data_IF_720744537938
#
_entry.id   IF_720744537938
#
_cell.length_a   1.000
_cell.length_b   1.000
_cell.length_c   1.000
_cell.angle_alpha   90.00
_cell.angle_beta   90.00
_cell.angle_gamma   90.00
#
_symmetry.space_group_name_H-M   'P 1'
#
loop_
_entity.id
_entity.type
_entity.pdbx_description
1 polymer ?
#
# COMPACT_ATOMS: atom_id res chain seq x y z
N UNK A 1 24.33 -3.17 -18.24
CA UNK A 1 23.36 -2.93 -17.51
C UNK A 1 22.13 -2.56 -17.39
N UNK A 2 21.21 -3.45 -17.09
CA UNK A 2 19.41 -2.96 -17.26
C UNK A 2 19.44 -1.67 -16.31
N UNK A 3 19.14 -0.30 -16.69
CA UNK A 3 19.14 0.68 -15.70
C UNK A 3 18.02 0.89 -15.34
N UNK A 4 17.87 0.53 -13.96
CA UNK A 4 16.56 1.38 -12.95
C UNK A 4 16.18 2.50 -13.17
N UNK A 5 17.34 3.26 -13.57
CA UNK A 5 16.97 4.64 -13.75
C UNK A 5 15.73 4.72 -14.57
N UNK A 6 15.60 3.90 -15.80
CA UNK A 6 14.35 3.96 -16.47
C UNK A 6 12.55 3.92 -16.01
N UNK A 7 13.01 3.64 -14.62
CA UNK A 7 11.36 3.69 -14.33
C UNK A 7 11.57 4.74 -13.47
N UNK A 8 10.39 5.67 -13.50
CA UNK A 8 9.62 6.76 -13.14
C UNK A 8 8.75 6.35 -11.49
N UNK A 9 8.50 6.85 -10.67
CA UNK A 9 7.92 6.60 -9.06
C UNK A 9 7.06 7.44 -8.97
N UNK A 10 5.73 7.38 -8.51
CA UNK A 10 5.14 8.54 -8.12
C UNK A 10 4.25 7.80 -7.01
N UNK A 11 3.49 8.41 -5.74
CA UNK A 11 2.88 7.86 -5.33
C UNK A 11 1.78 8.95 -4.20
N UNK A 12 0.77 8.82 -3.86
CA UNK A 12 0.08 9.22 -2.96
C UNK A 12 -0.84 8.47 -1.68
N UNK A 13 -1.44 9.39 -0.81
CA UNK A 13 -1.79 8.82 0.18
C UNK A 13 -3.07 9.66 0.77
N UNK A 14 -4.39 9.37 1.15
CA UNK A 14 -5.00 10.70 1.45
C UNK A 14 -6.19 9.50 2.30
N UNK A 15 -6.54 10.69 3.56
CA UNK A 15 -7.54 9.87 4.33
C UNK A 15 -8.43 9.84 3.85
N UNK A 16 -10.01 8.47 3.75
CA UNK A 16 -10.83 8.41 3.40
C UNK A 16 -11.66 9.99 4.17
N UNK A 17 -13.08 9.57 3.59
CA UNK A 17 -14.12 10.60 3.96
C UNK A 17 -14.76 9.65 5.37
N UNK A 18 -14.95 8.60 5.54
CA UNK A 18 -15.25 8.19 7.12
C UNK A 18 -14.53 8.68 8.15
N UNK A 19 -12.88 8.70 7.94
CA UNK A 19 -12.13 8.58 8.83
C UNK A 19 -12.39 10.02 9.23
N UNK A 20 -12.10 10.85 8.75
CA UNK A 20 -12.35 12.34 8.13
C UNK A 20 -13.12 12.84 9.24
N UNK A 21 -14.54 12.40 8.82
CA UNK A 21 -16.05 12.63 9.77
C UNK A 21 -16.13 12.52 11.20
N UNK A 22 -14.80 11.38 11.50
CA UNK A 22 -14.69 11.21 13.11
C UNK A 22 -13.75 11.45 13.83
N UNK A 23 -12.71 12.62 12.78
CA UNK A 23 -11.14 12.78 13.36
C UNK A 23 -10.44 11.68 13.46
N UNK A 24 -10.42 10.68 13.07
CA UNK A 24 -9.01 9.37 12.49
C UNK A 24 -8.57 9.83 11.79
N UNK A 25 -7.28 9.70 12.25
CA UNK A 25 -5.83 9.88 11.14
C UNK A 25 -6.00 9.00 9.89
N UNK A 26 -5.54 9.09 8.88
CA UNK A 26 -4.94 8.27 7.65
C UNK A 26 -4.15 7.21 7.96
N UNK A 27 -4.94 6.27 8.22
CA UNK A 27 -4.15 4.93 8.45
C UNK A 27 -3.88 3.99 8.19
N UNK A 28 -3.36 4.59 6.86
CA UNK A 28 -2.80 4.09 5.87
C UNK A 28 -1.19 4.57 5.14
N UNK A 29 -0.29 4.11 4.91
CA UNK A 29 1.11 4.79 4.77
C UNK A 29 1.80 4.20 3.42
N UNK A 30 2.35 4.58 3.09
CA UNK A 30 3.78 3.85 1.76
C UNK A 30 4.73 4.52 1.91
N UNK A 31 5.86 3.72 1.18
CA UNK A 31 7.58 4.14 1.32
C UNK A 31 8.06 3.44 -0.10
N UNK A 32 8.92 4.25 -0.26
CA UNK A 32 10.00 3.47 -1.83
C UNK A 32 11.36 3.54 -1.29
N UNK A 33 12.35 3.00 -1.75
CA UNK A 33 13.52 2.98 -1.42
C UNK A 33 14.41 2.52 -2.82
N UNK A 34 15.44 3.26 -3.36
CA UNK A 34 15.56 3.53 -4.81
C UNK A 34 17.42 3.24 -4.83
N UNK A 35 17.48 2.44 -4.72
CA UNK A 35 19.27 2.67 -5.30
C UNK A 35 19.69 2.13 -6.75
N UNK A 36 20.97 1.85 -7.47
CA UNK A 36 21.52 1.28 -8.19
C UNK A 36 21.20 -0.22 -9.08
N UNK A 37 20.47 -1.05 -7.50
CA UNK A 37 20.54 -2.60 -7.42
C UNK A 37 19.00 -2.16 -7.61
N UNK A 38 18.28 -1.92 -6.75
CA UNK A 38 17.14 -2.24 -6.50
C UNK A 38 15.78 -1.28 -6.38
N UNK A 39 14.75 -1.09 -6.61
CA UNK A 39 13.81 -0.77 -6.16
C UNK A 39 12.79 -1.37 -5.33
N UNK A 40 12.61 -0.59 -3.67
CA UNK A 40 11.38 -1.38 -3.06
C UNK A 40 10.46 -0.49 -3.16
N UNK A 41 9.26 -0.87 -3.03
CA UNK A 41 8.42 -0.15 -3.10
C UNK A 41 6.94 -0.73 -1.79
N UNK A 42 6.28 -0.20 -0.94
CA UNK A 42 5.69 -0.50 0.22
C UNK A 42 4.95 -0.12 0.16
N UNK A 43 2.95 -0.47 0.52
CA UNK A 43 1.58 0.38 0.98
C UNK A 43 1.73 -0.48 2.65
N UNK A 44 1.04 0.12 2.75
CA UNK A 44 0.39 -0.75 4.38
C UNK A 44 -0.92 0.21 4.41
N UNK A 45 -1.59 -0.68 5.16
CA UNK A 45 -3.20 -0.38 5.26
C UNK A 45 -3.48 -0.49 6.91
N UNK A 46 -3.74 0.06 7.97
CA UNK A 46 -3.80 0.18 9.16
C UNK A 46 -5.18 -0.19 9.40
N UNK A 47 -5.77 -1.39 10.22
CA UNK A 47 -6.89 -1.80 10.78
C UNK A 47 -7.65 -1.17 11.31
N UNK A 48 -8.70 -0.63 10.52
CA UNK A 48 -9.73 0.57 10.54
C UNK A 48 -10.60 -0.02 12.11
N UNK A 49 -10.77 -1.44 12.74
CA UNK A 49 -10.77 -1.57 13.93
C UNK A 49 -10.10 -1.09 15.10
N UNK A 50 -8.68 -1.08 14.77
CA UNK A 50 -7.79 -0.53 15.58
C UNK A 50 -7.57 0.89 15.63
N UNK A 51 -7.40 1.22 17.27
CA UNK A 51 -8.20 2.86 18.03
C UNK A 51 -6.87 3.68 16.88
N UNK A 52 -5.31 2.90 16.99
CA UNK A 52 -4.26 3.77 16.20
C UNK A 52 -3.39 2.88 15.47
N UNK A 53 -4.33 2.34 14.46
CA UNK A 53 -3.66 1.25 13.51
C UNK A 53 -2.76 2.83 12.96
N UNK A 54 -3.11 3.74 12.44
CA UNK A 54 -1.86 4.53 12.10
C UNK A 54 -0.64 4.35 12.27
N UNK A 55 -0.45 4.43 13.58
CA UNK A 55 1.14 4.55 14.02
C UNK A 55 1.75 2.67 13.14
N UNK A 56 0.69 1.96 13.60
CA UNK A 56 1.51 0.22 12.79
C UNK A 56 2.12 0.72 11.91
N UNK A 57 0.93 1.51 10.71
CA UNK A 57 1.36 1.26 9.18
C UNK A 57 2.60 2.02 8.56
N UNK A 58 2.42 3.60 9.52
CA UNK A 58 3.49 4.17 9.30
C UNK A 58 4.88 3.75 9.55
N UNK A 59 5.02 3.08 10.87
CA UNK A 59 6.32 2.62 11.27
C UNK A 59 6.39 1.02 10.30
N UNK A 60 5.27 0.21 9.79
CA UNK A 60 6.13 -1.28 9.53
C UNK A 60 6.52 -0.85 7.98
N UNK A 61 5.48 -0.07 7.08
CA UNK A 61 5.66 0.06 5.98
C UNK A 61 7.40 0.47 5.81
N UNK A 62 7.84 1.82 6.49
CA UNK A 62 9.51 1.78 6.59
C UNK A 62 10.49 0.95 6.80
N UNK A 63 9.71 0.28 7.50
CA UNK A 63 10.45 -0.78 8.61
C UNK A 63 10.73 -2.51 7.72
N UNK A 64 9.42 -2.58 7.08
CA UNK A 64 9.66 -4.35 5.84
C UNK A 64 10.42 -3.41 4.86
N UNK A 65 9.94 -1.93 4.35
CA UNK A 65 11.15 -1.76 3.26
C UNK A 65 12.71 -2.17 3.73
N UNK A 66 13.22 -1.29 4.74
CA UNK A 66 14.85 -1.35 5.31
C UNK A 66 15.18 -2.90 5.36
N UNK A 67 14.04 -3.57 6.23
CA UNK A 67 14.47 -4.53 6.60
C UNK A 67 15.04 -5.76 5.52
N UNK A 68 14.08 -5.50 4.16
CA UNK A 68 14.37 -6.15 2.79
C UNK A 68 15.35 -5.75 2.22
N UNK A 69 15.72 -4.24 2.49
CA UNK A 69 16.79 -3.73 1.77
C UNK A 69 18.21 -4.17 2.27
N UNK A 70 18.21 -4.09 3.81
CA UNK A 70 19.44 -4.88 4.36
C UNK A 70 19.07 -5.89 4.12
N UNK A 71 18.68 -7.32 3.55
CA UNK A 71 18.74 -8.76 2.97
C UNK A 71 19.54 -8.50 1.35
N UNK A 72 18.77 -7.20 0.37
CA UNK A 72 19.36 -7.35 -0.77
C UNK A 72 20.74 -6.87 -1.16
N UNK A 73 21.18 -5.93 0.09
CA UNK A 73 22.47 -5.62 -0.30
C UNK A 73 23.53 -6.34 0.69
N UNK A 74 23.44 -7.70 0.92
CA UNK A 74 24.31 -8.56 1.52
C UNK A 74 25.47 -8.92 0.08
N UNK A 75 26.65 -9.06 0.39
CA UNK A 75 27.40 -9.39 -0.61
C UNK A 75 27.69 -10.37 -0.94
N UNK A 76 26.65 -11.52 -0.61
CA UNK A 76 26.87 -12.76 -1.18
C UNK A 76 25.76 -13.42 -1.70
N UNK A 77 25.23 -12.21 -2.24
CA UNK A 77 23.49 -12.27 -3.02
C UNK A 77 23.38 -12.30 -4.56
N UNK A 78 23.76 -12.77 -5.13
CA UNK A 78 23.57 -12.25 -6.41
C UNK A 78 22.33 -12.11 -6.88
N UNK A 79 21.96 -10.75 -6.78
CA UNK A 79 20.81 -10.08 -7.59
C UNK A 79 20.10 -10.70 -8.87
N UNK A 80 21.49 -10.57 -9.48
CA UNK A 80 21.05 -11.55 -10.85
C UNK A 80 20.62 -13.03 -10.91
N UNK A 81 20.18 -13.71 -9.87
CA UNK A 81 19.73 -14.55 -10.06
C UNK A 81 18.30 -14.63 -10.16
N UNK A 82 17.36 -14.89 -11.54
CA UNK A 82 16.25 -14.61 -11.57
C UNK A 82 15.21 -15.88 -10.40
N UNK A 83 15.88 -16.26 -10.05
CA UNK A 83 15.12 -17.24 -8.56
C UNK A 83 14.93 -16.92 -7.77
N UNK A 84 16.36 -15.76 -7.38
CA UNK A 84 16.42 -15.25 -5.98
C UNK A 84 14.99 -14.72 -4.71
N UNK A 85 14.14 -14.16 -5.66
CA UNK A 85 13.28 -14.03 -4.99
C UNK A 85 12.12 -15.69 -4.94
N UNK A 86 12.16 -16.33 -5.13
CA UNK A 86 11.72 -17.59 -5.17
C UNK A 86 11.85 -18.09 -4.05
N UNK A 87 13.41 -18.24 -3.33
CA UNK A 87 13.33 -18.74 -1.84
C UNK A 87 12.67 -18.30 -1.02
N UNK A 88 11.84 -19.03 -0.14
CA UNK A 88 11.43 -18.67 1.33
C UNK A 88 12.30 -18.49 2.33
N UNK A 89 13.37 -18.29 2.44
CA UNK A 89 14.47 -18.08 3.33
C UNK A 89 14.46 -16.58 3.46
N UNK A 90 14.21 -16.26 2.62
CA UNK A 90 14.55 -14.69 2.12
C UNK A 90 13.33 -13.89 3.23
N UNK A 91 11.73 -14.17 2.49
CA UNK A 91 10.56 -13.77 2.94
C UNK A 91 10.35 -14.50 4.37
N UNK A 92 10.70 -15.23 4.93
CA UNK A 92 10.74 -15.76 6.36
C UNK A 92 11.84 -15.20 7.37
N UNK A 93 12.72 -14.74 7.08
CA UNK A 93 13.63 -13.50 7.56
C UNK A 93 13.48 -12.59 7.56
N UNK A 94 12.71 -11.72 6.23
CA UNK A 94 12.70 -10.76 6.36
C UNK A 94 11.22 -10.56 7.42
N UNK A 95 10.44 -11.00 7.39
CA UNK A 95 9.34 -11.00 8.20
C UNK A 95 9.42 -11.54 9.53
N UNK A 96 10.69 -12.45 9.78
CA UNK A 96 10.91 -12.77 11.77
C UNK A 96 11.77 -11.67 12.07
N UNK A 97 12.82 -10.97 11.25
CA UNK A 97 13.37 -9.51 11.76
C UNK A 97 12.17 -8.79 12.04
N UNK A 98 11.16 -8.73 11.16
CA UNK A 98 10.58 -7.22 10.93
C UNK A 98 9.05 -7.40 12.51
N UNK A 99 8.46 -8.68 12.92
CA UNK A 99 8.27 -9.03 13.82
C UNK A 99 8.98 -9.20 15.17
N UNK A 100 10.33 -9.15 15.00
CA UNK A 100 11.23 -8.60 16.30
C UNK A 100 11.17 -7.75 16.80
N UNK A 101 11.35 -6.34 15.82
CA UNK A 101 11.45 -5.36 16.11
C UNK A 101 10.06 -4.71 16.27
N UNK A 102 9.01 -5.25 16.27
CA UNK A 102 7.94 -5.29 16.30
C UNK A 102 8.08 -4.87 17.91
N UNK A 103 8.01 -6.30 18.15
CA UNK A 103 8.00 -6.43 19.55
C UNK A 103 8.85 -6.39 20.30
N UNK A 104 9.91 -5.39 20.42
CA UNK A 104 10.52 -4.95 21.17
C UNK A 104 9.95 -3.57 20.98
N UNK A 105 9.45 -2.78 20.57
CA UNK A 105 8.75 -1.48 20.35
C UNK A 105 7.57 -1.77 21.03
N UNK A 106 7.20 -2.49 20.49
CA UNK A 106 5.30 -2.61 21.58
C UNK A 106 5.51 -3.09 23.11
N UNK A 107 6.81 -3.75 23.24
CA UNK A 107 7.13 -4.24 25.01
C UNK A 107 7.86 -2.61 25.11
N UNK A 108 8.25 -2.01 24.79
CA UNK A 108 8.52 -0.44 25.02
C UNK A 108 7.54 0.61 25.30
N UNK A 109 6.48 0.40 24.71
CA UNK A 109 5.37 1.24 24.87
C UNK A 109 4.27 1.13 26.07
N UNK A 110 3.79 -0.58 26.47
CA UNK A 110 3.14 -1.04 27.22
C UNK A 110 3.48 -2.32 28.33
N UNK A 111 3.29 -2.69 29.23
CA UNK A 111 3.72 -4.12 29.67
C UNK A 111 2.49 -5.19 29.16
N UNK A 112 1.94 -4.75 28.15
CA UNK A 112 0.92 -5.55 27.62
C UNK A 112 1.26 -5.71 25.93
N UNK A 113 2.14 -5.97 25.72
CA UNK A 113 2.43 -6.36 24.67
C UNK A 113 1.57 -6.76 23.50
N UNK A 114 0.28 -7.59 23.90
CA UNK A 114 -0.59 -8.14 22.92
C UNK A 114 -1.59 -6.94 22.71
N UNK A 115 -1.92 -6.39 23.79
CA UNK A 115 -3.08 -5.84 24.04
C UNK A 115 -2.50 -4.30 22.88
N UNK A 116 -1.31 -4.05 23.17
CA UNK A 116 0.10 -2.97 22.38
C UNK A 116 -0.24 -3.10 20.85
N UNK A 117 0.00 -4.02 20.32
CA UNK A 117 -0.15 -4.48 18.83
C UNK A 117 -1.17 -4.75 18.43
N UNK A 118 -2.35 -5.44 19.16
CA UNK A 118 -3.81 -5.03 18.39
C UNK A 118 -3.80 -3.36 18.63
N UNK A 119 -3.65 -2.73 19.46
CA UNK A 119 -4.20 -1.11 19.38
C UNK A 119 -3.46 -0.57 18.41
N UNK A 120 -2.04 -0.90 18.01
CA UNK A 120 -1.28 -0.15 16.81
C UNK A 120 -0.68 -0.77 16.08
N UNK A 121 -0.91 -1.83 15.82
CA UNK A 121 0.79 -2.83 15.17
C UNK A 121 -0.23 -3.65 14.19
N UNK A 122 -1.76 -3.54 13.96
CA UNK A 122 -2.41 -4.37 12.97
C UNK A 122 -2.70 -3.84 11.83
N UNK A 123 -1.75 -4.23 10.95
CA UNK A 123 -1.78 -3.50 9.54
C UNK A 123 -1.86 -4.73 8.70
N UNK A 124 -1.86 -4.50 6.98
CA UNK A 124 -1.23 -4.95 5.93
C UNK A 124 0.03 -4.64 5.55
N UNK A 125 0.51 -5.32 4.49
CA UNK A 125 2.30 -5.09 4.08
C UNK A 125 1.55 -5.35 2.27
N UNK A 126 1.65 -4.86 1.22
CA UNK A 126 1.53 -4.81 0.59
C UNK A 126 2.64 -3.84 -0.53
N UNK A 127 3.57 -4.99 -1.44
CA UNK A 127 4.68 -4.43 -1.60
C UNK A 127 5.03 -5.02 -3.24
N UNK A 128 6.58 -4.12 -3.79
CA UNK A 128 7.30 -4.75 -4.95
C UNK A 128 8.40 -4.51 -4.62
N UNK A 129 9.39 -5.66 -5.38
CA UNK A 129 10.91 -5.42 -5.40
C UNK A 129 11.29 -5.63 -7.19
N UNK A 130 12.38 -4.93 -7.34
CA UNK A 130 12.78 -4.32 -8.84
C UNK A 130 13.71 -4.90 -8.73
N UNK A 131 14.51 -5.67 -9.33
CA UNK A 131 15.84 -5.52 -9.60
C UNK A 131 16.27 -5.21 -11.10
N UNK A 132 17.30 -5.20 -11.44
CA UNK A 132 17.99 -5.56 -13.12
C UNK A 132 17.36 -6.53 -13.52
N UNK A 133 17.34 -8.00 -13.25
CA UNK A 133 16.54 -9.00 -13.82
C UNK A 133 15.41 -9.24 -13.08
N UNK A 134 14.92 -9.55 -12.30
CA UNK A 134 13.35 -9.86 -11.35
C UNK A 134 12.64 -8.60 -11.22
N UNK A 135 11.72 -8.64 -11.09
CA UNK A 135 10.13 -8.07 -10.29
C UNK A 135 9.63 -9.15 -9.67
N UNK A 136 9.21 -8.89 -8.16
CA UNK A 136 8.49 -9.70 -7.26
C UNK A 136 7.31 -8.59 -6.84
N UNK A 137 6.33 -8.83 -6.91
CA UNK A 137 4.94 -8.45 -5.94
C UNK A 137 4.57 -9.65 -4.95
N UNK A 138 4.66 -8.81 -3.76
CA UNK A 138 4.50 -9.70 -2.39
C UNK A 138 3.57 -8.69 -1.83
N UNK A 139 2.84 -9.54 -1.09
CA UNK A 139 2.20 -9.08 0.20
C UNK A 139 1.97 -9.70 1.85
N UNK A 140 1.05 -9.27 2.81
CA UNK A 140 0.42 -9.98 3.61
C UNK A 140 -1.03 -9.43 3.72
N UNK A 141 -1.73 -9.95 3.81
CA UNK A 141 -3.32 -8.85 3.95
C UNK A 141 -4.05 -8.86 2.76
N UNK A 142 -4.79 -7.98 2.68
CA UNK A 142 -5.26 -7.33 1.37
C UNK A 142 -4.85 -5.73 0.74
N UNK A 143 -5.33 -5.79 -0.47
CA UNK A 143 -4.66 -4.39 -1.15
C UNK A 143 -5.03 -4.62 -2.69
N UNK A 144 -4.42 -3.85 -3.48
CA UNK A 144 -4.54 -4.06 -5.04
C UNK A 144 -2.77 -4.24 -5.63
N UNK A 145 -2.92 -4.66 -6.34
CA UNK A 145 -1.95 -4.42 -7.51
C UNK A 145 -2.42 -4.59 -8.93
N UNK A 146 -1.13 -3.48 -10.04
CA UNK A 146 -1.67 -3.73 -11.22
C UNK A 146 -0.35 -3.97 -11.97
N UNK A 147 -0.39 -4.73 -12.73
CA UNK A 147 1.18 -5.40 -13.70
C UNK A 147 0.88 -4.92 -15.12
N UNK A 148 1.24 -4.15 -15.97
CA UNK A 148 0.87 -3.80 -17.27
C UNK A 148 -0.37 -3.54 -17.75
N UNK A 149 -0.91 -3.14 -16.42
CA UNK A 149 -2.92 -2.51 -16.48
C UNK A 149 -3.64 -3.44 -16.37
N UNK A 150 -3.41 -4.92 -15.92
CA UNK A 150 -3.68 -5.47 -15.64
C UNK A 150 -4.41 -5.59 -14.11
N UNK A 151 -5.28 -5.73 -13.33
CA UNK A 151 -6.10 -5.74 -11.92
C UNK A 151 -5.85 -6.72 -11.29
N UNK A 152 -5.43 -6.69 -9.64
CA UNK A 152 -5.19 -8.15 -9.26
C UNK A 152 -5.93 -7.27 -7.95
N UNK A 153 -6.86 -8.24 -7.39
CA UNK A 153 -7.45 -7.38 -5.68
C UNK A 153 -7.17 -8.77 -4.74
N UNK A 154 -5.87 -8.37 -3.98
CA UNK A 154 -5.81 -9.46 -2.83
C UNK A 154 -6.94 -9.35 -1.55
N UNK A 155 -7.41 -10.68 -1.72
CA UNK A 155 -8.68 -10.64 -1.28
C UNK A 155 -10.04 -11.10 -1.58
N UNK A 156 -11.16 -10.65 -1.51
CA UNK A 156 -11.96 -10.44 0.12
C UNK A 156 -11.37 -11.85 0.97
N UNK A 157 -10.90 -11.20 2.24
CA UNK A 157 -10.90 -12.24 3.08
C UNK A 157 -12.16 -12.55 4.12
N UNK A 158 -12.73 -13.52 4.36
CA UNK A 158 -13.88 -13.55 5.54
C UNK A 158 -13.67 -13.27 6.50
N UNK A 159 -15.13 -12.26 6.89
CA UNK A 159 -15.74 -11.40 7.37
C UNK A 159 -14.85 -10.27 7.78
N UNK A 160 -14.01 -9.90 6.14
CA UNK A 160 -13.22 -8.75 5.94
C UNK A 160 -12.26 -8.85 6.91
N UNK A 161 -11.50 -9.45 7.52
CA UNK A 161 -10.85 -9.79 8.78
C UNK A 161 -9.24 -10.38 7.92
N UNK A 162 -8.38 -9.61 7.04
CA UNK A 162 -7.21 -9.85 6.19
C UNK A 162 -6.34 -10.42 7.46
N UNK A 163 -5.09 -11.20 6.86
CA UNK A 163 -3.75 -11.68 7.77
C UNK A 163 -3.01 -10.60 8.16
N UNK A 164 -3.32 -9.81 8.91
CA UNK A 164 -2.12 -8.84 9.79
C UNK A 164 -0.57 -9.53 10.01
N UNK A 165 0.39 -8.75 9.34
CA UNK A 165 1.55 -8.96 9.39
C UNK A 165 2.23 -9.23 11.24
N UNK A 166 1.52 -8.57 12.07
CA UNK A 166 1.50 -9.00 13.53
C UNK A 166 0.43 -10.41 13.96
N UNK A 167 -0.18 -10.69 13.05
CA UNK A 167 -0.61 -11.94 13.93
C UNK A 167 0.22 -13.05 14.03
N UNK A 168 1.22 -12.96 13.41
CA UNK A 168 2.45 -14.04 13.74
C UNK A 168 2.95 -13.75 15.24
N UNK A 169 2.48 -12.64 15.84
CA UNK A 169 2.75 -12.42 17.14
C UNK A 169 1.48 -12.89 18.58
N UNK A 170 0.47 -12.26 17.73
CA UNK A 170 -0.31 -12.23 18.67
C UNK A 170 -1.26 -13.65 18.29
N UNK A 171 -1.63 -14.21 17.51
CA UNK A 171 -2.12 -15.36 16.80
C UNK A 171 -3.69 -14.88 16.20
N UNK A 172 -4.24 -15.65 15.68
CA UNK A 172 -5.80 -14.83 15.48
C UNK A 172 -6.55 -16.31 14.85
N UNK A 173 -7.83 -16.40 14.74
CA UNK A 173 -8.51 -17.67 14.47
C UNK A 173 -8.23 -17.50 13.04
N UNK A 174 -8.13 -16.61 12.15
CA UNK A 174 -7.80 -16.60 10.82
C UNK A 174 -6.89 -17.54 10.24
N UNK A 175 -5.89 -17.29 11.28
CA UNK A 175 -4.59 -17.89 11.36
C UNK A 175 -4.42 -19.33 11.91
N UNK A 176 -5.03 -19.51 12.78
CA UNK A 176 -4.95 -20.58 13.72
C UNK A 176 -5.70 -21.58 12.66
N UNK A 177 -6.34 -21.31 11.49
CA UNK A 177 -7.23 -22.20 10.94
C UNK A 177 -6.18 -22.28 9.41
N UNK A 178 -5.30 -21.28 9.32
CA UNK A 178 -4.56 -21.69 8.02
C UNK A 178 -3.14 -20.63 8.15
N UNK A 179 -2.10 -21.73 8.94
CA UNK A 179 -1.04 -20.73 9.00
C UNK A 179 -0.41 -20.09 8.03
N UNK A 180 -0.09 -20.72 6.77
CA UNK A 180 0.41 -20.08 5.82
C UNK A 180 -0.03 -18.49 5.51
N UNK A 181 -0.77 -18.56 5.88
CA UNK A 181 -1.53 -16.94 5.69
C UNK A 181 -1.00 -15.76 6.54
N UNK A 182 -0.15 -16.41 7.32
CA UNK A 182 0.96 -15.59 7.97
C UNK A 182 2.45 -15.31 7.18
N UNK A 183 2.43 -16.13 6.29
CA UNK A 183 3.49 -15.85 5.17
C UNK A 183 3.82 -14.47 4.24
N UNK A 184 4.85 -14.19 3.87
CA UNK A 184 4.65 -13.15 3.19
C UNK A 184 4.39 -13.83 1.52
N UNK A 185 3.18 -13.69 0.87
CA UNK A 185 2.69 -14.51 -0.01
C UNK A 185 3.33 -13.66 -1.51
N UNK A 186 4.01 -14.50 -2.26
CA UNK A 186 5.18 -14.02 -3.62
C UNK A 186 3.63 -14.19 -4.56
N UNK A 187 2.73 -13.35 -5.35
CA UNK A 187 1.74 -13.08 -6.07
C UNK A 187 2.35 -13.01 -7.33
N UNK A 188 3.22 -12.66 -7.48
CA UNK A 188 3.95 -12.06 -9.02
C UNK A 188 5.55 -12.35 -8.99
N UNK A 189 6.01 -13.25 -9.76
CA UNK A 189 7.34 -12.96 -9.74
C UNK A 189 7.62 -13.43 -11.33
N UNK A 190 8.28 -12.16 -12.14
CA UNK A 190 8.57 -12.26 -13.58
C UNK A 190 9.82 -11.11 -14.16
N UNK A 191 10.25 -11.36 -15.26
CA UNK A 191 11.40 -10.48 -15.81
C UNK A 191 10.99 -9.06 -15.65
N UNK A 192 12.46 -8.13 -15.22
CA UNK A 192 12.25 -7.11 -14.71
C UNK A 192 11.69 -6.31 -16.51
N UNK A 193 12.41 -6.75 -17.57
CA UNK A 193 11.93 -6.54 -19.03
C UNK A 193 10.86 -6.32 -19.26
N UNK A 194 9.95 -6.90 -18.89
CA UNK A 194 8.52 -7.53 -19.21
C UNK A 194 7.60 -6.29 -18.43
N UNK A 195 8.14 -5.37 -17.79
CA UNK A 195 7.43 -4.96 -16.72
C UNK A 195 7.75 -3.27 -17.14
N UNK A 196 6.41 -3.08 -17.74
CA UNK A 196 6.19 -1.42 -18.06
C UNK A 196 5.50 -0.34 -17.34
N UNK A 197 4.73 -1.19 -16.40
CA UNK A 197 3.59 -0.12 -15.27
C UNK A 197 3.14 -1.01 -14.45
N UNK A 198 3.55 -0.97 -13.13
CA UNK A 198 2.97 -1.51 -11.70
C UNK A 198 2.42 -0.38 -10.72
N UNK A 199 1.01 -0.98 -10.22
CA UNK A 199 0.85 -0.44 -9.17
C UNK A 199 0.83 -0.69 -8.50
N UNK A 200 1.20 -0.88 -6.85
CA UNK A 200 0.89 -1.53 -5.58
C UNK A 200 -0.08 0.01 -5.06
N UNK A 201 -1.45 -0.48 -4.11
CA UNK A 201 -2.26 0.16 -3.51
C UNK A 201 -2.85 -0.73 -2.15
N UNK A 202 -3.50 -0.16 -1.31
CA UNK A 202 -4.25 -0.43 -0.28
C UNK A 202 -5.42 -0.36 -0.70
N UNK A 203 -6.83 -1.12 -0.30
CA UNK A 203 -7.99 -2.04 -0.78
C UNK A 203 -8.71 -0.57 -0.99
N UNK A 204 -8.63 0.67 -0.58
CA UNK A 204 -9.14 2.08 -1.18
C UNK A 204 -8.87 2.21 -2.29
N UNK A 205 -7.76 1.51 -3.20
CA UNK A 205 -8.02 1.59 -4.39
C UNK A 205 -8.85 1.56 -5.09
N UNK A 206 -9.45 0.29 -4.88
CA UNK A 206 -10.88 -0.79 -5.49
C UNK A 206 -11.83 0.50 -5.95
N UNK A 207 -12.30 1.45 -4.48
CA UNK A 207 -13.21 2.59 -4.83
C UNK A 207 -13.27 3.29 -5.39
N UNK A 208 -11.47 3.97 -5.53
CA UNK A 208 -11.25 4.85 -6.77
C UNK A 208 -11.56 4.28 -7.99
N UNK A 209 -10.94 3.06 -8.23
CA UNK A 209 -11.21 2.33 -9.79
C UNK A 209 -12.75 2.44 -9.77
N UNK A 210 -14.32 1.97 -8.92
CA UNK A 210 -15.30 2.25 -9.15
C UNK A 210 -16.20 3.74 -9.31
N UNK A 211 -15.54 4.47 -9.21
CA UNK A 211 -15.80 5.62 -9.16
C UNK A 211 -15.30 6.67 -10.45
N UNK A 212 -14.52 5.83 -10.92
CA UNK A 212 -13.65 6.79 -12.26
C UNK A 212 -14.48 7.28 -13.15
N UNK A 213 -16.04 6.98 -13.43
CA UNK A 213 -17.07 7.31 -14.29
C UNK A 213 -17.90 8.49 -13.73
N UNK A 214 -17.45 8.74 -12.02
CA UNK A 214 -18.52 10.00 -11.20
C UNK A 214 -17.30 11.00 -11.50
N UNK A 215 -17.99 11.78 -11.89
CA UNK A 215 -17.68 13.42 -11.80
C UNK A 215 -16.74 14.11 -10.19
N UNK A 216 -15.75 14.68 -10.73
CA UNK A 216 -15.54 15.41 -9.67
C UNK A 216 -16.52 15.68 -8.03
N UNK A 217 -16.19 16.18 -7.39
CA UNK A 217 -17.36 16.88 -6.02
C UNK A 217 -17.43 18.42 -6.97
N UNK A 218 -18.80 18.55 -7.16
CA UNK A 218 -19.02 19.63 -7.79
C UNK A 218 -18.28 20.25 -8.94
N UNK A 219 -17.87 19.62 -9.52
CA UNK A 219 -17.36 19.71 -11.31
C UNK A 219 -18.19 18.57 -11.96
N UNK A 220 -18.45 19.29 -13.48
CA UNK A 220 -18.59 18.27 -14.49
C UNK A 220 -17.42 17.62 -15.46
N UNK A 221 -16.44 17.78 -14.16
CA UNK A 221 -15.18 17.04 -15.13
C UNK A 221 -14.77 15.59 -14.23
N UNK A 222 -15.28 14.21 -15.02
CA UNK A 222 -14.93 12.85 -14.80
C UNK A 222 -13.94 13.04 -13.93
N UNK A 223 -13.14 11.87 -13.13
CA UNK A 223 -12.51 11.08 -12.42
C UNK A 223 -11.84 10.71 -13.35
N UNK A 224 -11.89 10.04 -14.37
CA UNK A 224 -11.34 9.08 -15.08
C UNK A 224 -10.49 7.98 -14.98
N UNK A 225 -9.84 6.95 -15.63
CA UNK A 225 -9.31 5.58 -15.37
C UNK A 225 -8.26 5.81 -14.47
N UNK A 226 -8.03 4.64 -13.77
CA UNK A 226 -6.87 4.64 -13.11
C UNK A 226 -5.28 4.62 -13.78
N UNK A 227 -5.71 4.12 -15.01
CA UNK A 227 -4.98 3.96 -15.58
C UNK A 227 -3.83 6.05 -15.76
N UNK A 228 -4.21 7.06 -15.92
CA UNK A 228 -3.80 8.09 -16.12
C UNK A 228 -2.79 8.11 -14.50
N UNK A 229 -2.91 7.63 -13.77
CA UNK A 229 -1.73 7.57 -13.06
C UNK A 229 -0.10 6.77 -13.38
N UNK A 230 -0.43 6.02 -14.51
CA UNK A 230 1.45 5.96 -14.80
C UNK A 230 1.30 6.41 -16.51
N UNK A 231 -0.04 7.32 -17.30
CA UNK A 231 -0.05 7.53 -18.26
C UNK A 231 0.35 8.96 -18.46
N UNK A 232 0.04 9.70 -17.57
CA UNK A 232 -0.18 11.53 -17.69
C UNK A 232 1.60 11.09 -17.09
N UNK A 233 1.74 12.01 -17.73
CA UNK A 233 3.90 12.54 -17.15
C UNK A 233 3.62 13.37 -15.72
N UNK A 234 2.19 14.42 -15.46
CA UNK A 234 2.46 14.76 -14.40
C UNK A 234 2.30 14.95 -13.04
N UNK A 235 2.25 13.21 -12.86
CA UNK A 235 2.02 12.71 -11.43
C UNK A 235 3.52 12.26 -11.19
N UNK A 236 4.42 12.47 -12.34
CA UNK A 236 5.73 12.04 -11.96
C UNK A 236 6.68 13.55 -12.31
N UNK A 237 6.73 14.36 -12.81
CA UNK A 237 7.11 15.25 -12.52
C UNK A 237 6.78 16.39 -11.13
N UNK A 238 5.48 16.21 -10.89
CA UNK A 238 4.98 16.86 -9.55
C UNK A 238 4.21 15.84 -8.65
N UNK A 239 5.54 15.51 -7.37
CA UNK A 239 5.11 14.62 -6.91
C UNK A 239 3.52 15.07 -5.74
N UNK A 240 2.98 16.35 -5.59
CA UNK A 240 1.60 16.67 -4.88
C UNK A 240 0.77 16.36 -5.76
N UNK A 241 0.70 15.73 -7.24
CA UNK A 241 -0.30 16.20 -8.07
C UNK A 241 -1.20 15.12 -7.80
N UNK A 242 -0.66 14.31 -7.69
CA UNK A 242 -1.54 12.63 -7.81
C UNK A 242 -2.21 13.03 -6.24
N UNK A 243 -2.10 13.54 -5.14
CA UNK A 243 -2.37 13.70 -3.80
C UNK A 243 -3.19 15.03 -3.94
N UNK A 244 -3.48 15.79 -4.49
CA UNK A 244 -4.09 16.82 -5.15
C UNK A 244 -5.36 16.32 -5.65
N UNK A 245 -5.22 15.22 -6.53
CA UNK A 245 -6.34 14.88 -7.23
C UNK A 245 -7.41 13.81 -6.17
N UNK A 246 -6.28 13.36 -5.70
CA UNK A 246 -7.23 12.51 -4.30
C UNK A 246 -8.09 13.19 -3.41
N UNK A 247 -6.77 13.96 -3.05
CA UNK A 247 -7.75 15.00 -2.29
C UNK A 247 -9.19 15.86 -2.49
N UNK A 248 -9.11 16.18 -4.05
CA UNK A 248 -9.83 16.44 -4.34
C UNK A 248 -11.43 15.90 -4.88
N UNK A 249 -11.30 14.70 -5.41
CA UNK A 249 -12.28 13.70 -5.57
C UNK A 249 -12.51 13.49 -3.79
N UNK A 250 -11.93 13.45 -2.64
CA UNK A 250 -12.11 13.18 -1.59
C UNK A 250 -12.59 14.27 -0.71
N UNK A 251 -12.95 15.30 -1.29
CA UNK A 251 -13.73 17.01 -0.66
C UNK A 251 -14.78 17.04 -0.73
N UNK A 252 -15.73 17.00 0.16
CA UNK A 252 -17.45 17.60 -0.35
C UNK A 252 -17.23 19.28 -0.94
N UNK A 253 -18.05 19.12 -1.61
CA UNK A 253 -18.34 20.39 -2.08
C UNK A 253 -19.56 20.91 -1.40
N UNK A 254 -19.42 22.21 -1.18
CA UNK A 254 -20.99 22.79 -0.88
C UNK A 254 -21.10 24.41 -1.80
N UNK A 255 -22.57 24.59 -2.42
CA UNK A 255 -22.84 25.39 -3.33
C UNK A 255 -23.89 25.30 -3.04
N UNK A 256 -24.37 27.03 -2.26
CA UNK A 256 -25.33 27.81 -2.22
C UNK A 256 -26.67 27.87 -3.32
N UNK A 257 -27.90 27.57 -3.32
CA UNK A 257 -29.28 27.26 -4.22
C UNK A 257 -29.35 28.52 -3.52
N UNK A 258 -29.31 29.82 -4.24
CA UNK A 258 -29.98 31.09 -3.51
C UNK A 258 -31.65 31.03 -3.90
N UNK A 259 -32.19 30.81 -5.04
CA UNK A 259 -33.30 30.45 -5.44
C UNK A 259 -34.38 29.72 -4.70
N UNK A 260 -33.62 28.52 -3.93
CA UNK A 260 -33.89 27.40 -3.06
C UNK A 260 -34.26 27.94 -1.94
N UNK A 261 -32.96 28.76 -1.40
CA UNK A 261 -32.36 28.83 0.11
C UNK A 261 -32.02 27.71 0.97
N UNK A 262 -31.46 27.01 0.06
CA UNK A 262 -30.77 25.18 0.05
C UNK A 262 -29.31 25.62 0.11
N UNK A 263 -28.40 24.06 0.52
CA UNK A 263 -27.16 24.01 0.68
C UNK A 263 -27.00 22.79 -0.62
N UNK A 264 -26.50 23.09 -1.55
CA UNK A 264 -26.75 21.54 -2.75
C UNK A 264 -24.84 20.74 -2.12
N UNK A 265 -24.88 19.51 -1.38
CA UNK A 265 -24.02 18.97 -1.29
C UNK A 265 -23.50 17.88 -2.05
N UNK A 266 -22.07 18.04 -2.84
CA UNK A 266 -21.21 17.21 -3.56
C UNK A 266 -20.26 16.55 -2.48
N UNK A 267 -20.95 15.12 -1.74
CA UNK A 267 -20.36 14.37 -1.10
C UNK A 267 -19.06 13.84 -1.52
N UNK A 268 -17.80 13.24 -0.54
CA UNK A 268 -16.56 12.67 -1.13
C UNK A 268 -16.79 11.85 -1.39
N UNK A 269 -15.92 10.70 -2.48
CA UNK A 269 -16.48 9.63 -2.89
C UNK A 269 -15.40 8.48 -2.83
N UNK A 270 -14.59 8.69 -1.49
CA UNK A 270 -14.16 8.23 -0.88
C UNK A 270 -13.93 7.76 -0.19
N UNK A 271 -14.54 6.39 0.68
CA UNK A 271 -15.32 6.30 1.92
C UNK A 271 -13.50 5.97 2.89
N UNK A 272 -12.93 5.15 2.25
CA UNK A 272 -11.31 4.82 3.04
C UNK A 272 -10.63 5.75 2.41
N UNK A 273 -9.17 5.23 3.54
CA UNK A 273 -8.31 5.63 3.14
C UNK A 273 -7.76 4.83 1.55
N UNK A 274 -6.98 5.90 1.16
CA UNK A 274 -6.81 5.51 -0.27
C UNK A 274 -4.96 5.46 -0.31
N UNK A 275 -4.52 4.93 -0.56
CA UNK A 275 -2.55 4.46 -1.00
C UNK A 275 -2.56 3.93 -1.79
N UNK A 276 -1.61 4.76 -3.25
CA UNK A 276 -0.86 3.87 -3.85
C UNK A 276 0.54 4.83 -4.43
N UNK A 277 1.31 3.43 -4.92
CA UNK A 277 2.61 3.73 -5.38
C UNK A 277 2.59 3.20 -6.69
N UNK A 278 2.78 4.37 -8.28
CA UNK A 278 3.18 3.77 -9.56
C UNK A 278 3.90 3.67 -9.93
N UNK A 279 4.15 2.85 -10.52
CA UNK A 279 5.59 2.97 -11.64
C UNK A 279 5.54 2.40 -12.45
N UNK A 280 6.64 3.32 -13.30
CA UNK A 280 6.32 3.40 -15.08
C UNK A 280 7.74 3.11 -15.60
N UNK A 281 7.65 2.47 -16.34
CA UNK A 281 9.77 2.54 -17.39
C UNK A 281 8.62 3.54 -18.26
N UNK A 282 10.09 4.19 -18.73
CA UNK A 282 10.28 5.00 -19.42
C UNK A 282 11.25 4.54 -20.66
#
# INVERSE_FOLDING_TARGET
MKNLEQFQIAGASVAGSRHFKIGKNNQDSYVWIRNSDYIICVVSDGCSSGPHSEVGSQIIAPLFAQTLSTYLSKPHLSLSDENYFRHDWLWYNVRQDVLARIRILAQSMDENMIATICKYFLCTVVGCVITPTSTCIFGCGDGVYYLNGDMHVLGPFPGNKPPYLCYGITGSEVTNQNPSLLDIQRHIICPTDEVKTLLIGTDGVSDLVQISEKNFPGQEKVIGDISQFWTDDIYFYNPEWMRNVLTTINTEKRKPVWEERTIMKHQALLPDDTTLIVLRKI
#
